data_IF_897471967968
#
_entry.id   IF_897471967968
#
_cell.length_a   1.000
_cell.length_b   1.000
_cell.length_c   1.000
_cell.angle_alpha   90.00
_cell.angle_beta   90.00
_cell.angle_gamma   90.00
#
_symmetry.space_group_name_H-M   'P 1'
#
loop_
_entity.id
_entity.type
_entity.pdbx_description
1 polymer ?
#
# COMPACT_ATOMS: atom_id res chain seq x y z
N UNK A 1 35.00 4.75 -30.61
CA UNK A 1 33.91 3.22 -30.19
C UNK A 1 33.87 3.76 -28.51
N UNK A 2 33.07 3.98 -28.27
CA UNK A 2 32.14 4.22 -26.60
C UNK A 2 31.83 3.04 -26.32
N UNK A 3 32.15 2.89 -24.78
CA UNK A 3 32.03 1.97 -24.20
C UNK A 3 30.79 1.75 -24.59
N UNK A 4 30.22 0.43 -24.31
CA UNK A 4 29.08 -0.39 -24.11
C UNK A 4 28.36 0.01 -22.46
N UNK A 5 27.76 0.99 -22.24
CA UNK A 5 27.20 1.23 -20.73
C UNK A 5 26.39 0.10 -20.70
N UNK A 6 26.53 -1.31 -19.98
CA UNK A 6 26.14 -2.53 -20.00
C UNK A 6 25.58 -2.72 -18.77
N UNK A 7 25.63 -2.17 -17.93
CA UNK A 7 25.49 -2.24 -16.66
C UNK A 7 23.71 -1.63 -16.03
N UNK A 8 22.32 -1.85 -16.49
CA UNK A 8 21.72 -1.73 -15.86
C UNK A 8 21.10 -2.85 -14.94
N UNK A 9 21.89 -3.07 -13.76
CA UNK A 9 21.47 -4.27 -12.85
C UNK A 9 21.12 -3.57 -11.28
N UNK A 10 20.38 -3.20 -11.08
CA UNK A 10 20.27 -3.09 -9.83
C UNK A 10 20.28 -3.51 -8.27
N UNK A 11 20.89 -3.61 -7.88
CA UNK A 11 20.51 -4.41 -6.16
C UNK A 11 19.59 -4.07 -5.73
N UNK A 12 18.64 -4.47 -4.80
CA UNK A 12 17.88 -3.86 -3.75
C UNK A 12 18.30 -3.44 -2.16
N UNK A 13 17.68 -1.97 -2.00
CA UNK A 13 18.42 -0.91 -1.15
C UNK A 13 19.21 0.02 -2.23
N UNK A 14 19.74 -0.18 -3.52
CA UNK A 14 20.11 1.16 -4.46
C UNK A 14 19.38 1.86 -4.75
N UNK A 15 19.69 2.79 -4.51
CA UNK A 15 19.05 4.12 -4.82
C UNK A 15 19.56 4.63 -6.59
N UNK A 16 18.10 5.05 -7.20
CA UNK A 16 18.17 5.55 -8.87
C UNK A 16 17.49 6.47 -8.89
N UNK A 17 17.68 7.14 -10.25
CA UNK A 17 16.77 8.20 -10.75
C UNK A 17 15.83 7.44 -12.29
N UNK A 18 14.85 8.10 -11.99
CA UNK A 18 13.95 7.58 -13.20
C UNK A 18 12.71 8.76 -13.88
N UNK A 19 13.56 9.37 -14.51
CA UNK A 19 13.05 10.93 -15.49
C UNK A 19 13.23 11.47 -14.67
N UNK A 20 14.49 11.94 -13.70
CA UNK A 20 15.11 12.44 -12.72
C UNK A 20 14.59 12.61 -11.06
N UNK A 21 13.57 11.62 -11.23
CA UNK A 21 12.86 11.59 -10.03
C UNK A 21 13.22 10.43 -9.17
N UNK A 22 13.85 10.85 -8.10
CA UNK A 22 14.84 9.83 -6.97
C UNK A 22 14.02 8.42 -6.85
N UNK A 23 13.91 7.33 -6.36
CA UNK A 23 13.57 6.28 -5.91
C UNK A 23 14.83 5.20 -5.46
N UNK A 24 13.83 4.02 -4.54
CA UNK A 24 15.14 3.13 -3.84
C UNK A 24 14.26 1.77 -5.04
N UNK A 25 15.35 1.06 -4.90
CA UNK A 25 15.18 -0.31 -5.53
C UNK A 25 14.87 -1.47 -4.30
N UNK A 26 13.29 -1.78 -4.88
CA UNK A 26 13.01 -2.76 -3.07
C UNK A 26 12.94 -4.03 -3.18
N UNK A 27 12.65 -4.61 -4.68
CA UNK A 27 12.81 -5.65 -4.96
C UNK A 27 13.34 -6.26 -6.74
N UNK A 28 13.18 -7.22 -7.19
CA UNK A 28 13.53 -7.26 -8.35
C UNK A 28 13.06 -8.92 -8.65
N UNK A 29 12.28 -8.99 -10.29
CA UNK A 29 11.87 -10.29 -10.81
C UNK A 29 12.95 -10.31 -12.09
N UNK A 30 12.96 -11.56 -12.32
CA UNK A 30 14.07 -12.25 -13.38
C UNK A 30 13.15 -13.05 -14.31
N UNK A 31 12.61 -12.75 -15.51
CA UNK A 31 11.86 -12.78 -15.84
C UNK A 31 12.85 -14.12 -17.33
N UNK A 32 11.71 -15.11 -17.46
CA UNK A 32 12.35 -15.84 -18.61
C UNK A 32 11.01 -16.18 -19.63
N UNK A 33 11.19 -16.42 -20.98
CA UNK A 33 10.16 -17.21 -22.00
C UNK A 33 10.89 -18.34 -22.44
N UNK A 34 9.97 -19.08 -23.33
CA UNK A 34 10.30 -20.29 -23.65
C UNK A 34 11.68 -19.88 -24.74
N UNK A 35 10.93 -19.35 -25.01
CA UNK A 35 12.67 -18.52 -26.80
C UNK A 35 13.49 -18.92 -26.31
N UNK A 36 14.00 -18.25 -25.18
CA UNK A 36 15.31 -17.87 -24.87
C UNK A 36 15.23 -16.28 -23.87
N UNK A 37 14.33 -15.04 -24.46
CA UNK A 37 14.25 -14.01 -24.13
C UNK A 37 14.56 -13.61 -22.78
N UNK A 38 14.56 -12.70 -21.87
CA UNK A 38 14.80 -12.36 -20.72
C UNK A 38 15.09 -10.79 -20.09
N UNK A 39 13.72 -10.42 -19.31
CA UNK A 39 13.99 -9.32 -18.88
C UNK A 39 14.25 -9.13 -17.16
N UNK A 40 14.50 -8.09 -16.62
CA UNK A 40 14.37 -7.93 -15.19
C UNK A 40 13.58 -6.76 -14.74
N UNK A 41 12.45 -7.06 -13.89
CA UNK A 41 11.60 -6.33 -13.19
C UNK A 41 11.86 -5.26 -12.06
N UNK A 42 12.53 -4.14 -11.67
CA UNK A 42 12.36 -3.76 -10.79
C UNK A 42 11.10 -2.80 -9.47
N UNK A 43 10.87 -3.48 -8.52
CA UNK A 43 10.08 -2.65 -7.73
C UNK A 43 10.56 -1.86 -7.50
N UNK A 44 10.44 -1.07 -7.47
CA UNK A 44 11.19 0.65 -7.05
C UNK A 44 9.39 1.92 -6.16
N UNK A 45 10.46 2.15 -5.16
CA UNK A 45 9.72 3.01 -4.26
C UNK A 45 10.14 4.46 -4.76
N UNK A 46 9.14 5.62 -4.87
CA UNK A 46 9.75 7.34 -4.73
C UNK A 46 9.99 7.63 -3.61
N UNK A 47 11.30 8.41 -3.44
CA UNK A 47 11.91 8.69 -2.01
C UNK A 47 11.29 10.38 -1.59
N UNK A 48 9.95 10.73 -2.73
CA UNK A 48 9.36 11.66 -2.20
C UNK A 48 8.17 11.38 -1.77
N UNK A 49 7.03 10.80 -2.31
CA UNK A 49 5.80 10.07 -2.33
C UNK A 49 5.72 8.65 -1.74
N UNK A 50 6.92 7.51 -2.01
CA UNK A 50 6.54 6.61 -1.52
C UNK A 50 5.30 5.53 -2.05
N UNK A 51 5.19 6.49 -3.48
CA UNK A 51 4.68 5.13 -4.54
C UNK A 51 5.34 4.18 -5.12
N UNK A 52 5.26 3.37 -5.23
CA UNK A 52 5.26 1.90 -5.74
C UNK A 52 5.05 1.92 -7.03
N UNK A 53 6.51 1.45 -8.11
CA UNK A 53 5.91 1.33 -9.88
C UNK A 53 7.14 -0.17 -10.03
N UNK A 54 7.12 -0.75 -11.01
CA UNK A 54 7.99 -1.18 -11.66
C UNK A 54 8.41 -0.81 -12.53
N UNK A 55 10.05 -0.84 -12.73
CA UNK A 55 10.65 -0.51 -13.78
C UNK A 55 11.17 -1.85 -14.45
N UNK A 56 10.53 -2.00 -15.92
CA UNK A 56 11.24 -2.97 -16.53
C UNK A 56 12.20 -2.78 -17.67
N UNK A 57 13.14 -3.63 -17.40
CA UNK A 57 14.61 -3.53 -18.11
C UNK A 57 15.00 -4.68 -18.82
N UNK A 58 14.55 -4.82 -20.49
CA UNK A 58 15.03 -5.85 -21.66
C UNK A 58 16.08 -5.09 -22.02
N UNK A 59 17.38 -5.73 -21.98
CA UNK A 59 18.71 -5.41 -22.43
C UNK A 59 18.56 -6.19 -23.64
N UNK A 60 18.07 -6.95 -23.82
CA UNK A 60 18.29 -7.70 -25.21
C UNK A 60 17.93 -6.99 -26.33
N UNK A 61 16.43 -6.29 -26.41
CA UNK A 61 15.72 -5.40 -26.63
C UNK A 61 15.70 -4.13 -26.93
N UNK A 62 16.92 -3.37 -25.96
CA UNK A 62 16.72 -1.95 -25.51
C UNK A 62 15.45 -1.30 -25.37
N UNK A 63 14.56 -2.09 -24.66
CA UNK A 63 13.19 -1.70 -24.24
C UNK A 63 13.03 -1.22 -22.70
N UNK A 64 12.58 -0.32 -22.21
CA UNK A 64 12.58 0.08 -20.63
C UNK A 64 10.91 0.89 -20.80
N UNK A 65 10.12 0.24 -19.71
CA UNK A 65 9.33 1.05 -19.08
C UNK A 65 9.01 0.69 -17.81
N UNK A 66 7.99 2.08 -17.35
CA UNK A 66 7.32 2.06 -16.29
C UNK A 66 5.96 1.55 -15.70
N UNK A 67 5.89 0.83 -14.88
CA UNK A 67 4.37 0.35 -14.92
C UNK A 67 4.34 0.90 -13.42
N UNK A 68 2.87 1.01 -13.21
CA UNK A 68 1.81 1.34 -12.26
C UNK A 68 0.80 0.75 -11.74
N UNK A 69 0.77 -0.43 -11.30
CA UNK A 69 -0.35 -1.62 -10.40
C UNK A 69 -1.72 -1.10 -9.97
N UNK A 70 -2.41 -1.57 -11.31
CA UNK A 70 -4.07 -0.78 -10.88
C UNK A 70 -4.76 -2.12 -10.25
N UNK A 71 -6.10 -1.47 -9.80
CA UNK A 71 -7.32 -2.17 -9.26
C UNK A 71 -8.06 -2.37 -10.51
N UNK A 72 -8.52 -3.91 -10.59
CA UNK A 72 -9.39 -4.08 -12.29
C UNK A 72 -10.54 -3.31 -12.12
N UNK A 73 -10.89 -2.83 -13.29
CA UNK A 73 -12.25 -2.33 -14.21
C UNK A 73 -12.36 -2.57 -15.15
N UNK A 74 -13.75 -1.88 -15.90
CA UNK A 74 -13.93 -2.37 -17.03
C UNK A 74 -13.53 -1.86 -18.23
N UNK A 75 -12.47 -1.01 -18.00
CA UNK A 75 -11.08 -0.27 -18.93
C UNK A 75 -10.22 -1.49 -19.20
N UNK A 76 -10.08 -2.38 -18.40
CA UNK A 76 -9.24 -3.45 -18.62
C UNK A 76 -9.59 -4.65 -19.37
N UNK A 77 -11.52 -4.38 -19.74
CA UNK A 77 -12.11 -5.58 -20.04
C UNK A 77 -11.10 -5.75 -22.06
N UNK A 78 -11.21 -6.88 -22.25
CA UNK A 78 -10.46 -7.02 -23.65
C UNK A 78 -11.07 -5.95 -25.03
N UNK A 79 -12.28 -5.76 -24.66
CA UNK A 79 -13.24 -5.21 -25.52
C UNK A 79 -12.79 -3.65 -25.29
N UNK A 80 -12.64 -3.44 -24.00
CA UNK A 80 -12.74 -1.41 -23.58
C UNK A 80 -10.90 -1.18 -23.96
N UNK A 81 -10.33 -1.80 -23.75
CA UNK A 81 -9.37 -1.73 -23.90
C UNK A 81 -8.70 -1.35 -25.77
N UNK A 82 -9.65 -2.51 -26.32
CA UNK A 82 -9.48 -2.28 -28.02
C UNK A 82 -10.31 -0.93 -28.22
N UNK A 83 -11.40 -1.22 -27.87
CA UNK A 83 -12.57 0.14 -28.12
C UNK A 83 -11.57 1.76 -27.39
N UNK A 84 -10.52 1.96 -26.68
CA UNK A 84 -9.69 2.62 -26.48
C UNK A 84 -8.57 2.95 -27.34
N UNK A 85 -8.43 2.05 -28.20
CA UNK A 85 -7.45 2.27 -29.37
C UNK A 85 -6.08 1.58 -28.74
N UNK A 86 -6.26 0.58 -28.00
CA UNK A 86 -5.05 -0.18 -28.32
C UNK A 86 -5.58 -1.82 -28.40
N UNK A 87 -3.73 -2.12 -28.96
CA UNK A 87 -3.40 -3.18 -29.56
C UNK A 87 -2.87 -4.17 -28.75
N UNK A 88 -3.06 -5.45 -28.84
CA UNK A 88 -2.58 -6.76 -28.32
C UNK A 88 -1.12 -6.84 -28.77
N UNK A 89 -0.13 -6.89 -28.18
CA UNK A 89 1.23 -6.66 -28.53
C UNK A 89 1.84 -8.42 -28.39
N UNK A 90 1.58 -8.77 -27.07
CA UNK A 90 1.66 -9.81 -26.78
C UNK A 90 1.20 -10.72 -25.53
N UNK A 91 1.08 -12.42 -25.65
CA UNK A 91 0.54 -12.79 -24.96
C UNK A 91 1.16 -14.19 -24.56
N UNK A 92 1.58 -14.53 -23.25
CA UNK A 92 2.44 -15.52 -23.45
C UNK A 92 2.57 -15.78 -21.67
N UNK A 93 3.84 -16.66 -21.72
CA UNK A 93 4.10 -17.17 -20.22
C UNK A 93 5.60 -16.96 -20.32
N UNK A 94 5.86 -16.47 -18.77
CA UNK A 94 6.93 -16.16 -18.24
C UNK A 94 7.36 -16.93 -17.62
N UNK A 95 8.26 -17.76 -16.71
CA UNK A 95 8.98 -18.04 -15.86
C UNK A 95 9.95 -17.46 -14.65
N UNK A 96 9.90 -17.40 -13.75
CA UNK A 96 10.90 -16.52 -12.70
C UNK A 96 12.22 -17.87 -12.73
N UNK A 97 13.66 -16.49 -13.02
CA UNK A 97 14.31 -17.70 -12.88
C UNK A 97 15.23 -16.73 -11.64
N UNK A 98 14.95 -15.68 -10.95
CA UNK A 98 15.69 -15.14 -10.14
C UNK A 98 15.01 -14.30 -9.16
N UNK A 99 14.67 -13.49 -7.47
CA UNK A 99 14.11 -12.57 -7.48
C UNK A 99 14.53 -12.19 -5.85
N UNK A 100 14.68 -11.34 -5.66
CA UNK A 100 14.57 -10.21 -4.39
C UNK A 100 14.46 -9.59 -4.15
N UNK A 101 13.98 -8.89 -2.18
CA UNK A 101 13.66 -8.26 -2.11
C UNK A 101 12.03 -8.36 -1.42
N UNK A 102 10.77 -7.58 -1.56
CA UNK A 102 9.59 -7.50 -1.49
C UNK A 102 8.46 -8.04 -2.80
N UNK A 103 9.31 -8.82 -3.21
CA UNK A 103 8.46 -9.68 -4.10
C UNK A 103 7.96 -10.84 -3.65
N UNK A 104 6.86 -11.15 -3.87
CA UNK A 104 6.19 -12.76 -3.55
C UNK A 104 5.74 -13.87 -4.70
N UNK A 105 7.11 -14.14 -5.49
CA UNK A 105 7.33 -15.19 -6.11
C UNK A 105 7.94 -16.29 -5.40
N UNK A 106 8.27 -17.66 -6.68
CA UNK A 106 8.87 -18.38 -5.80
C UNK A 106 9.89 -18.72 -7.38
N UNK A 107 10.78 -19.59 -7.16
CA UNK A 107 11.59 -20.09 -8.22
C UNK A 107 10.79 -20.87 -8.92
N UNK A 108 10.55 -20.30 -10.45
CA UNK A 108 10.61 -21.15 -11.31
C UNK A 108 8.86 -21.28 -11.02
N UNK A 109 8.15 -20.47 -10.33
CA UNK A 109 6.44 -19.45 -10.78
C UNK A 109 6.64 -19.50 -12.08
N UNK A 110 5.20 -19.22 -12.48
CA UNK A 110 5.14 -18.82 -14.22
C UNK A 110 4.33 -17.74 -14.10
N UNK A 111 3.92 -16.78 -15.18
CA UNK A 111 2.88 -15.86 -15.32
C UNK A 111 2.75 -15.93 -17.05
N UNK A 112 1.22 -15.61 -16.62
CA UNK A 112 1.15 -15.86 -18.21
C UNK A 112 0.40 -14.45 -18.24
N UNK A 113 0.89 -13.71 -19.31
CA UNK A 113 0.65 -12.66 -19.34
C UNK A 113 -0.02 -11.85 -20.71
N UNK A 114 -0.53 -10.37 -21.21
CA UNK A 114 -1.36 -10.12 -21.94
C UNK A 114 -0.83 -8.45 -22.07
N UNK A 115 -0.35 -8.16 -22.73
CA UNK A 115 0.22 -6.60 -23.02
C UNK A 115 -0.37 -6.17 -24.35
N UNK A 116 -0.95 -5.06 -24.17
CA UNK A 116 -1.52 -4.14 -24.81
C UNK A 116 -0.43 -2.56 -25.33
N UNK A 117 -0.41 -2.09 -26.24
CA UNK A 117 0.11 -1.08 -26.49
C UNK A 117 -0.94 -0.01 -27.33
N UNK A 118 -1.08 1.19 -26.90
CA UNK A 118 -1.82 2.25 -27.50
C UNK A 118 -1.14 2.57 -29.49
N UNK A 119 -1.96 3.04 -29.85
CA UNK A 119 -1.73 3.29 -31.55
C UNK A 119 -0.20 4.42 -31.53
N UNK A 120 -0.37 4.93 -30.03
CA UNK A 120 1.06 5.58 -30.20
C UNK A 120 2.46 4.64 -30.06
N UNK A 121 2.27 3.87 -29.89
CA UNK A 121 3.29 2.73 -29.32
C UNK A 121 4.09 3.51 -27.54
N UNK A 122 3.23 4.81 -27.10
CA UNK A 122 3.54 5.36 -25.35
C UNK A 122 3.18 4.64 -24.33
N UNK A 123 1.67 4.24 -24.64
CA UNK A 123 1.01 3.85 -23.88
C UNK A 123 1.03 2.50 -23.68
N UNK A 124 1.20 1.61 -21.91
CA UNK A 124 0.44 0.27 -22.02
C UNK A 124 0.25 -0.23 -20.95
N UNK A 125 -0.79 -1.29 -21.45
CA UNK A 125 -1.44 -1.79 -20.62
C UNK A 125 -0.90 -3.58 -20.25
N UNK A 126 -0.66 -3.99 -19.01
CA UNK A 126 -0.53 -5.66 -18.74
C UNK A 126 -1.45 -5.94 -17.77
N UNK A 127 -1.31 -7.36 -18.14
CA UNK A 127 -2.15 -7.91 -17.48
C UNK A 127 -2.18 -9.36 -17.51
N UNK A 128 -1.61 -9.98 -15.79
CA UNK A 128 -0.86 -11.20 -15.86
C UNK A 128 -1.89 -11.82 -14.78
N UNK A 129 -1.84 -12.96 -14.90
CA UNK A 129 -2.52 -14.33 -14.54
C UNK A 129 -1.24 -15.23 -13.42
N UNK A 130 -1.32 -14.63 -12.37
CA UNK A 130 -0.70 -15.60 -11.19
C UNK A 130 -1.34 -16.82 -11.16
N UNK A 131 -0.39 -17.86 -10.06
CA UNK A 131 -1.81 -18.83 -9.93
C UNK A 131 -2.75 -18.56 -9.00
N UNK A 132 -3.95 -18.55 -9.54
CA UNK A 132 -5.08 -17.92 -9.15
C UNK A 132 -5.73 -16.25 -8.58
N UNK A 133 -4.31 -16.05 -9.05
CA UNK A 133 -4.20 -14.13 -8.90
C UNK A 133 -4.36 -13.65 -10.53
N UNK A 134 -4.92 -12.41 -10.49
CA UNK A 134 -4.54 -11.69 -11.82
C UNK A 134 -4.56 -10.03 -11.52
N UNK A 135 -3.54 -9.83 -11.93
CA UNK A 135 -2.88 -8.33 -11.65
C UNK A 135 -3.40 -7.78 -12.80
N UNK A 136 -3.40 -6.33 -12.86
CA UNK A 136 -3.34 -5.29 -13.51
C UNK A 136 -2.53 -4.04 -13.87
N UNK A 137 -1.76 -3.74 -14.75
CA UNK A 137 -1.11 -2.61 -15.10
C UNK A 137 -1.24 -1.74 -15.69
N UNK A 138 -0.70 -0.10 -15.53
CA UNK A 138 -0.29 1.02 -16.53
C UNK A 138 0.86 1.35 -17.00
N UNK A 139 1.86 1.23 -17.67
CA UNK A 139 2.96 1.98 -18.27
C UNK A 139 2.84 2.83 -19.28
N UNK A 140 4.40 3.07 -19.55
CA UNK A 140 4.62 3.78 -21.12
C UNK A 140 5.79 3.46 -20.76
N UNK A 141 6.47 3.35 -22.03
CA UNK A 141 8.20 3.54 -22.36
C UNK A 141 8.45 4.10 -22.01
N UNK A 142 10.33 4.29 -21.49
CA UNK A 142 10.54 5.32 -20.89
C UNK A 142 12.25 4.82 -21.84
N UNK A 143 13.07 5.98 -22.03
CA UNK A 143 14.51 6.16 -22.45
C UNK A 143 15.02 5.34 -21.64
N UNK A 144 16.22 5.01 -21.99
CA UNK A 144 17.49 4.32 -21.33
C UNK A 144 17.92 5.36 -20.42
N UNK A 145 18.27 6.43 -21.06
CA UNK A 145 19.16 7.43 -20.77
C UNK A 145 17.80 8.51 -19.40
N UNK A 146 16.64 8.26 -19.63
CA UNK A 146 15.76 8.70 -18.34
C UNK A 146 16.40 7.75 -17.10
N UNK A 147 17.22 6.34 -17.00
CA UNK A 147 17.48 5.90 -15.67
C UNK A 147 19.20 6.04 -15.12
N UNK A 148 18.87 6.70 -13.67
CA UNK A 148 20.29 6.78 -13.68
C UNK A 148 20.67 5.94 -12.23
N UNK A 149 21.76 5.86 -12.17
CA UNK A 149 22.42 5.08 -10.86
C UNK A 149 23.03 6.54 -9.99
N UNK A 150 22.33 6.20 -8.80
CA UNK A 150 22.89 7.44 -8.03
C UNK A 150 23.94 6.81 -6.96
N UNK A 151 25.15 7.18 -7.73
CA UNK A 151 26.07 6.96 -7.06
C UNK A 151 26.51 7.44 -5.81
N UNK A 152 26.82 7.70 -4.71
CA UNK A 152 27.08 7.84 -3.89
C UNK A 152 28.74 8.16 -3.81
N UNK A 153 29.50 9.47 -3.97
CA UNK A 153 30.38 9.35 -3.97
C UNK A 153 31.17 8.60 -2.02
N UNK A 154 32.17 7.92 -2.78
CA UNK A 154 32.69 7.60 -1.72
C UNK A 154 34.40 8.48 -1.29
N UNK A 155 33.94 9.41 -0.79
CA UNK A 155 34.71 10.64 -0.22
C UNK A 155 34.59 10.77 1.58
N UNK A 156 34.56 9.77 2.04
CA UNK A 156 34.81 9.93 3.56
C UNK A 156 35.91 8.46 3.79
N UNK A 157 36.72 8.52 3.25
CA UNK A 157 38.08 8.14 4.28
C UNK A 157 39.49 7.33 3.61
N UNK A 158 39.83 8.83 3.26
CA UNK A 158 41.65 8.51 3.23
C UNK A 158 41.96 8.86 4.69
N UNK A 159 42.41 7.03 4.85
CA UNK A 159 43.07 6.54 5.80
C UNK A 159 44.30 5.41 4.95
N UNK A 160 45.63 6.60 4.85
CA UNK A 160 46.92 6.08 4.36
C UNK A 160 47.32 4.50 4.80
N UNK A 161 47.79 3.61 4.17
CA UNK A 161 48.75 2.84 4.86
C UNK A 161 49.47 3.05 5.71
N UNK A 162 49.35 1.94 7.12
CA UNK A 162 49.90 1.93 7.97
C UNK A 162 49.91 0.55 8.17
N UNK A 163 50.39 -0.37 8.48
CA UNK A 163 50.78 -1.49 9.20
C UNK A 163 50.08 -1.81 10.28
N UNK A 164 49.51 -2.64 10.05
CA UNK A 164 49.56 -3.34 11.80
C UNK A 164 49.00 -4.79 11.68
N UNK A 165 49.94 -5.69 11.36
CA UNK A 165 50.34 -7.34 12.37
C UNK A 165 49.28 -7.00 13.63
N UNK A 166 48.73 -7.98 13.82
CA UNK A 166 48.05 -8.17 15.23
C UNK A 166 46.84 -9.45 14.82
N UNK A 167 46.68 -11.19 14.78
CA UNK A 167 45.21 -11.64 14.78
C UNK A 167 44.77 -11.65 16.28
N UNK A 168 44.95 -10.51 17.11
CA UNK A 168 44.49 -10.71 18.51
C UNK A 168 43.13 -9.97 18.70
N UNK A 169 43.14 -8.36 17.93
CA UNK A 169 42.50 -7.95 18.09
C UNK A 169 40.98 -7.62 17.28
N UNK A 170 41.55 -8.75 15.81
CA UNK A 170 40.60 -8.67 15.27
C UNK A 170 39.10 -9.53 15.89
N UNK A 171 39.52 -10.27 16.66
CA UNK A 171 38.66 -11.29 17.10
C UNK A 171 37.78 -10.95 17.90
N UNK A 172 38.56 -10.08 18.96
CA UNK A 172 36.97 -9.11 19.66
C UNK A 172 36.17 -8.23 19.29
N UNK A 173 36.44 -7.45 17.59
CA UNK A 173 35.84 -6.97 16.88
C UNK A 173 34.56 -7.91 16.31
N UNK A 174 34.98 -8.74 15.65
CA UNK A 174 34.35 -9.78 15.18
C UNK A 174 32.93 -10.22 16.01
N UNK A 175 33.35 -9.99 17.52
CA UNK A 175 32.85 -10.43 18.62
C UNK A 175 31.29 -9.55 18.78
N UNK A 176 32.03 -8.25 19.07
CA UNK A 176 31.21 -7.20 19.52
C UNK A 176 30.52 -7.00 17.56
N UNK A 177 30.58 -7.39 16.37
CA UNK A 177 30.20 -7.19 15.50
C UNK A 177 28.75 -8.03 15.27
N UNK A 178 28.87 -9.49 15.53
CA UNK A 178 28.26 -10.27 16.25
C UNK A 178 27.22 -9.73 17.16
N UNK A 179 27.49 -9.34 18.17
CA UNK A 179 26.67 -9.17 19.06
C UNK A 179 25.76 -7.67 18.82
N UNK A 180 26.61 -7.03 18.03
CA UNK A 180 25.40 -5.80 17.54
C UNK A 180 24.47 -6.05 16.59
N UNK A 181 25.04 -7.17 15.58
CA UNK A 181 24.00 -8.13 14.94
C UNK A 181 23.11 -8.47 14.92
N UNK A 182 23.00 -9.75 16.62
CA UNK A 182 22.48 -10.07 16.99
C UNK A 182 21.25 -9.31 17.67
N UNK A 183 21.74 -8.03 18.70
CA UNK A 183 21.08 -7.15 19.14
C UNK A 183 20.09 -6.23 17.57
N UNK A 184 20.59 -6.17 16.97
CA UNK A 184 19.58 -5.81 15.47
C UNK A 184 18.56 -6.61 14.66
N UNK A 185 19.64 -7.66 15.15
CA UNK A 185 17.92 -9.05 14.91
C UNK A 185 17.27 -9.25 15.61
N UNK A 186 17.69 -8.85 16.99
CA UNK A 186 16.73 -8.59 18.21
C UNK A 186 15.77 -8.25 18.10
N UNK A 187 15.85 -6.47 17.38
CA UNK A 187 15.31 -5.38 17.44
C UNK A 187 14.36 -5.56 16.37
N UNK A 188 15.26 -6.27 15.04
CA UNK A 188 14.38 -6.26 13.94
C UNK A 188 12.92 -7.38 13.78
N UNK A 189 13.37 -8.53 15.37
CA UNK A 189 12.74 -9.32 15.53
C UNK A 189 11.06 -8.54 16.77
N UNK A 190 11.55 -7.83 17.02
CA UNK A 190 11.27 -6.74 18.15
C UNK A 190 10.18 -5.94 16.82
N UNK A 191 10.87 -5.42 16.03
CA UNK A 191 9.49 -4.87 14.91
C UNK A 191 8.96 -5.70 13.82
N UNK A 192 9.36 -6.86 13.64
CA UNK A 192 8.73 -7.80 12.99
C UNK A 192 7.49 -8.56 14.39
N UNK A 193 6.52 -8.02 15.08
CA UNK A 193 5.76 -8.32 15.34
C UNK A 193 4.52 -8.34 14.32
N UNK A 194 4.24 -9.79 13.99
CA UNK A 194 2.63 -10.86 13.51
C UNK A 194 1.89 -8.95 12.70
N UNK A 195 2.21 -8.83 11.65
CA UNK A 195 1.69 -7.93 11.03
C UNK A 195 -0.25 -8.55 10.95
N UNK A 196 -0.81 -7.68 11.66
CA UNK A 196 -2.42 -8.11 12.03
C UNK A 196 -2.91 -7.37 10.61
N UNK A 197 -3.70 -8.05 9.63
CA UNK A 197 -4.37 -7.39 8.63
C UNK A 197 -5.68 -6.80 9.27
N UNK A 198 -5.46 -6.56 10.71
CA UNK A 198 -7.34 -5.93 11.22
C UNK A 198 -6.84 -3.85 11.48
N UNK A 199 -5.94 -3.62 11.01
CA UNK A 199 -5.52 -2.49 11.46
C UNK A 199 -5.34 -1.17 10.18
N UNK A 200 -5.87 -1.51 9.26
CA UNK A 200 -5.36 -0.81 8.11
C UNK A 200 -5.47 0.72 8.05
N UNK A 201 -6.43 1.08 8.13
CA UNK A 201 -7.02 2.29 8.71
C UNK A 201 -5.74 3.12 9.38
N UNK A 202 -5.83 2.78 10.88
CA UNK A 202 -4.81 2.86 11.83
C UNK A 202 -3.29 3.14 11.37
N UNK A 203 -2.46 1.99 10.68
CA UNK A 203 -1.15 1.93 9.53
C UNK A 203 -1.62 2.96 8.50
N UNK A 204 -2.29 3.50 7.47
CA UNK A 204 -2.40 4.59 6.90
C UNK A 204 -2.21 6.08 7.47
N UNK A 205 -3.03 6.24 8.79
CA UNK A 205 -2.79 6.96 9.37
C UNK A 205 -1.74 8.04 9.80
N UNK A 206 -1.06 6.89 10.79
CA UNK A 206 0.08 6.65 11.16
C UNK A 206 1.51 7.13 10.37
N UNK A 207 1.15 6.26 9.36
CA UNK A 207 2.89 6.19 8.28
C UNK A 207 2.14 7.95 7.31
N UNK A 208 1.05 8.80 7.43
CA UNK A 208 0.36 9.94 6.50
C UNK A 208 0.85 11.13 7.51
N UNK A 209 1.62 12.20 7.42
CA UNK A 209 2.11 13.24 7.14
C UNK A 209 1.17 14.25 7.69
N UNK A 210 -0.26 14.24 6.83
CA UNK A 210 -1.35 14.70 6.55
C UNK A 210 -2.42 14.33 7.91
N UNK A 211 -2.02 13.91 9.41
CA UNK A 211 -2.26 13.57 10.69
C UNK A 211 -1.29 13.90 11.44
N UNK A 212 -2.10 14.24 12.59
CA UNK A 212 -0.74 14.54 13.56
C UNK A 212 -1.83 13.45 14.83
N UNK A 213 -1.06 13.22 15.84
CA UNK A 213 -1.57 12.38 16.80
C UNK A 213 -2.34 13.11 17.91
N UNK A 214 -3.33 13.65 18.44
CA UNK A 214 -3.75 14.13 19.82
C UNK A 214 -4.14 13.26 20.97
N UNK A 215 -4.52 12.41 20.91
CA UNK A 215 -5.23 11.42 22.17
C UNK A 215 -5.72 10.05 21.84
N UNK A 216 -5.78 9.27 22.46
CA UNK A 216 -6.40 7.98 22.87
C UNK A 216 -7.42 8.05 23.80
N UNK A 217 -8.59 7.12 23.40
CA UNK A 217 -9.55 7.19 24.21
C UNK A 217 -10.01 5.90 24.53
N UNK A 218 -9.82 5.44 25.85
CA UNK A 218 -10.05 4.14 26.38
C UNK A 218 -11.77 3.99 26.27
N UNK A 219 -12.05 2.79 26.65
CA UNK A 219 -13.52 2.57 26.93
C UNK A 219 -13.29 2.09 27.81
N UNK A 220 -14.64 2.97 28.49
CA UNK A 220 -15.74 2.66 29.78
C UNK A 220 -16.00 1.42 29.96
N UNK A 221 -15.88 0.51 29.21
CA UNK A 221 -16.23 -1.23 29.58
C UNK A 221 -15.34 -2.30 28.85
N UNK A 222 -14.38 -1.78 28.60
CA UNK A 222 -13.31 -2.64 28.45
C UNK A 222 -11.55 -1.95 28.15
N UNK A 223 -11.12 -2.24 29.01
CA UNK A 223 -9.91 -1.05 29.29
C UNK A 223 -8.76 -1.00 28.71
N UNK A 224 -8.60 -2.35 27.98
CA UNK A 224 -7.90 -2.56 26.74
C UNK A 224 -8.18 -2.40 25.34
N UNK A 225 -9.22 -1.52 24.94
CA UNK A 225 -9.37 -1.06 24.00
C UNK A 225 -9.73 0.43 23.95
N UNK A 226 -8.91 0.84 23.05
CA UNK A 226 -8.70 1.95 22.65
C UNK A 226 -8.88 2.60 20.81
N UNK A 227 -9.47 3.80 21.28
CA UNK A 227 -9.38 4.94 19.72
C UNK A 227 -8.37 5.68 19.67
N UNK A 228 -7.86 5.99 18.55
CA UNK A 228 -6.74 7.11 18.83
C UNK A 228 -7.45 8.12 17.75
N UNK A 229 -7.01 9.24 18.48
CA UNK A 229 -8.00 10.65 17.59
C UNK A 229 -6.73 11.42 16.99
N UNK A 230 -6.67 11.93 16.01
CA UNK A 230 -5.91 12.58 14.75
C UNK A 230 -6.28 13.66 14.80
N UNK A 231 -5.42 14.96 14.53
CA UNK A 231 -6.09 16.44 13.98
C UNK A 231 -5.40 16.56 12.61
N UNK A 232 -6.23 17.15 11.20
CA UNK A 232 -5.25 17.51 10.16
C UNK A 232 -5.79 18.75 9.79
N UNK A 233 -4.71 19.16 8.89
CA UNK A 233 -5.44 20.58 8.28
C UNK A 233 -6.12 20.77 6.92
N UNK A 234 -6.59 19.38 6.75
CA UNK A 234 -8.13 19.52 5.65
C UNK A 234 -9.06 19.62 5.77
N UNK A 235 -9.83 19.43 4.74
CA UNK A 235 -11.29 19.25 5.37
C UNK A 235 -11.81 17.59 5.68
N UNK A 236 -13.25 17.59 6.33
CA UNK A 236 -13.96 16.52 6.34
C UNK A 236 -13.67 15.41 4.97
N UNK A 237 -14.27 16.43 3.87
CA UNK A 237 -14.11 15.22 2.58
C UNK A 237 -12.72 15.10 1.85
N UNK A 238 -11.86 16.46 2.24
CA UNK A 238 -10.55 15.71 1.27
C UNK A 238 -10.16 14.71 2.20
N UNK A 239 -10.46 14.64 3.93
CA UNK A 239 -9.89 13.71 5.00
C UNK A 239 -10.68 12.20 4.48
N UNK A 240 -11.72 12.14 4.01
CA UNK A 240 -12.79 11.20 3.78
C UNK A 240 -11.93 10.54 2.12
N UNK A 241 -11.68 11.20 1.70
CA UNK A 241 -10.83 10.98 0.56
C UNK A 241 -9.75 10.26 0.33
N UNK A 242 -8.86 11.12 0.68
CA UNK A 242 -7.84 10.67 1.42
C UNK A 242 -7.49 9.26 2.18
N UNK A 243 -8.63 9.50 2.97
CA UNK A 243 -8.16 7.93 3.18
C UNK A 243 -8.65 6.75 3.02
N UNK A 244 -10.04 6.87 1.95
CA UNK A 244 -10.46 5.97 0.85
C UNK A 244 -9.42 5.75 0.27
N UNK A 245 -9.18 6.57 -0.56
CA UNK A 245 -7.68 6.10 -2.00
C UNK A 245 -6.59 5.56 -0.91
N UNK A 246 -6.19 5.71 0.16
CA UNK A 246 -5.43 5.36 1.05
C UNK A 246 -5.61 3.75 1.72
N UNK A 247 -6.27 3.11 2.25
CA UNK A 247 -6.57 2.13 2.20
C UNK A 247 -7.10 1.06 0.64
N UNK A 248 -7.03 1.35 -0.26
CA UNK A 248 -6.90 0.88 -1.59
C UNK A 248 -7.67 -0.43 -1.66
N UNK A 249 -9.00 0.07 -1.42
CA UNK A 249 -10.18 -1.36 -2.25
C UNK A 249 -11.02 -2.01 -0.50
N UNK A 250 -10.38 -1.77 0.50
CA UNK A 250 -10.07 -2.37 2.21
C UNK A 250 -11.59 -1.70 2.70
N UNK A 251 -12.43 -0.90 1.84
CA UNK A 251 -13.75 -0.54 2.40
C UNK A 251 -14.71 -1.24 2.56
N UNK A 252 -15.65 -1.96 3.57
CA UNK A 252 -17.02 -2.14 3.76
C UNK A 252 -18.08 -0.95 3.19
N UNK A 253 -17.66 0.10 3.83
CA UNK A 253 -19.02 1.42 4.04
C UNK A 253 -18.52 2.79 4.02
N UNK A 254 -19.14 3.89 3.36
CA UNK A 254 -18.40 4.95 3.71
C UNK A 254 -20.13 5.59 3.49
N UNK A 255 -20.42 6.49 4.93
CA UNK A 255 -21.38 7.03 4.92
C UNK A 255 -21.55 8.84 5.23
N UNK A 256 -22.09 9.70 5.25
CA UNK A 256 -22.31 10.59 5.71
C UNK A 256 -23.50 11.71 6.19
N UNK A 257 -22.92 12.14 7.36
CA UNK A 257 -24.09 12.60 8.51
C UNK A 257 -24.91 13.95 7.34
N UNK A 258 -26.02 14.04 7.09
CA UNK A 258 -26.45 15.24 6.45
C UNK A 258 -26.64 16.70 7.45
N UNK A 259 -26.37 16.08 8.57
CA UNK A 259 -26.53 17.65 9.54
C UNK A 259 -25.19 18.10 9.61
N UNK A 260 -24.19 17.66 10.14
CA UNK A 260 -22.68 18.20 10.61
C UNK A 260 -21.95 17.76 9.52
N UNK A 261 -21.90 17.16 8.34
CA UNK A 261 -21.01 16.53 7.62
C UNK A 261 -20.47 15.49 7.91
N UNK A 262 -20.26 14.65 9.33
CA UNK A 262 -19.69 13.69 9.80
C UNK A 262 -19.40 12.69 9.00
N UNK A 263 -18.56 12.24 8.35
CA UNK A 263 -18.31 10.92 7.34
C UNK A 263 -17.98 9.85 8.32
N UNK A 264 -18.53 8.95 8.31
CA UNK A 264 -17.66 7.22 8.86
C UNK A 264 -17.38 6.61 7.48
N UNK A 265 -15.91 6.03 7.64
CA UNK A 265 -15.14 5.19 7.14
C UNK A 265 -15.47 3.40 8.14
N UNK A 266 -15.58 2.63 7.52
CA UNK A 266 -16.01 1.42 7.77
C UNK A 266 -14.86 0.34 7.06
N UNK A 267 -14.06 -0.70 7.73
CA UNK A 267 -13.51 -1.57 7.26
C UNK A 267 -13.60 -2.87 7.70
N UNK A 268 -13.46 -4.13 7.86
CA UNK A 268 -13.62 -4.85 8.09
C UNK A 268 -13.07 -5.18 9.69
N UNK A 269 -11.84 -4.39 9.92
CA UNK A 269 -11.61 -4.50 11.49
C UNK A 269 -11.84 -3.07 12.15
N UNK A 270 -12.01 -1.98 11.19
CA UNK A 270 -11.70 -1.00 11.53
C UNK A 270 -12.81 0.22 11.53
N UNK A 271 -12.96 1.14 12.30
CA UNK A 271 -14.15 2.63 11.83
C UNK A 271 -13.35 3.48 11.70
N UNK A 272 -13.01 4.43 11.09
CA UNK A 272 -12.83 5.88 11.04
C UNK A 272 -14.03 6.82 11.11
N UNK A 273 -14.18 7.83 11.99
CA UNK A 273 -15.14 8.82 12.34
C UNK A 273 -13.83 10.24 11.42
N UNK A 274 -14.66 11.36 10.79
CA UNK A 274 -14.50 12.15 10.38
C UNK A 274 -15.34 13.23 10.65
N UNK A 275 -14.68 14.21 11.50
CA UNK A 275 -15.88 14.93 11.90
C UNK A 275 -14.97 16.75 12.55
N UNK A 276 -15.68 17.83 12.82
CA UNK A 276 -15.57 18.99 12.50
C UNK A 276 -15.14 19.11 13.89
N UNK A 277 -14.59 19.43 15.15
CA UNK A 277 -14.35 19.02 16.61
C UNK A 277 -15.28 20.76 17.22
N UNK A 278 -15.71 20.70 18.63
CA UNK A 278 -15.99 21.81 19.04
C UNK A 278 -15.23 22.91 18.57
N UNK A 279 -13.99 23.13 18.68
CA UNK A 279 -12.98 23.97 18.54
C UNK A 279 -12.79 24.10 16.82
N UNK A 280 -13.73 23.57 16.13
CA UNK A 280 -13.37 23.88 15.13
C UNK A 280 -12.27 23.31 14.19
N UNK A 281 -11.89 22.12 14.10
CA UNK A 281 -10.63 21.35 14.02
C UNK A 281 -11.31 20.31 13.18
N UNK A 282 -10.45 19.51 11.86
CA UNK A 282 -11.05 18.57 11.37
C UNK A 282 -10.00 17.28 12.16
N UNK A 283 -10.86 16.67 13.00
CA UNK A 283 -10.47 15.32 13.73
C UNK A 283 -10.99 13.44 13.01
N UNK A 284 -9.81 13.15 13.42
CA UNK A 284 -10.49 11.82 13.06
C UNK A 284 -10.16 10.83 14.01
N UNK A 285 -11.06 10.06 14.20
CA UNK A 285 -10.89 8.85 15.09
C UNK A 285 -11.16 8.20 14.94
N UNK A 286 -10.00 7.02 14.56
CA UNK A 286 -9.96 5.26 14.56
C UNK A 286 -10.43 4.54 15.75
N UNK A 287 -10.40 3.37 15.49
CA UNK A 287 -11.39 2.49 16.13
C UNK A 287 -10.94 1.14 15.61
N UNK A 288 -10.72 -0.15 16.37
CA UNK A 288 -11.06 -1.20 16.21
C UNK A 288 -12.95 -1.44 16.48
N UNK A 289 -13.23 -2.39 15.88
CA UNK A 289 -14.85 -2.13 15.60
C UNK A 289 -14.98 -3.00 16.88
N UNK A 290 -13.99 -3.85 17.75
CA UNK A 290 -14.05 -4.43 19.16
C UNK A 290 -14.30 -3.34 19.89
N UNK A 291 -13.60 -1.98 19.88
CA UNK A 291 -13.48 -0.89 20.75
C UNK A 291 -14.54 -0.43 20.32
N UNK A 292 -15.58 -0.06 19.14
CA UNK A 292 -16.63 0.76 19.02
C UNK A 292 -17.96 -0.71 19.79
N UNK A 293 -17.79 -1.56 19.43
CA UNK A 293 -18.96 -2.62 20.22
C UNK A 293 -18.76 -2.66 21.82
N UNK A 294 -17.47 -2.15 22.07
CA UNK A 294 -17.41 -1.81 23.63
C UNK A 294 -17.69 -0.88 24.17
N UNK A 295 -17.78 0.05 23.73
CA UNK A 295 -17.74 1.53 24.53
C UNK A 295 -18.94 2.69 24.54
N UNK A 296 -18.73 3.39 25.12
CA UNK A 296 -20.23 4.14 24.92
C UNK A 296 -19.27 5.83 24.94
N UNK A 297 -18.24 5.59 25.15
CA UNK A 297 -17.28 7.17 24.89
C UNK A 297 -17.68 7.52 23.70
N UNK A 298 -18.46 9.46 24.03
CA UNK A 298 -18.55 9.98 22.93
C UNK A 298 -17.27 10.45 21.92
N UNK A 299 -17.13 10.54 20.92
CA UNK A 299 -16.05 11.32 20.43
C UNK A 299 -15.12 12.69 21.03
N UNK A 300 -13.77 12.75 20.67
CA UNK A 300 -13.40 13.46 21.53
C UNK A 300 -13.23 14.71 20.93
N UNK A 301 -14.08 15.89 22.00
CA UNK A 301 -14.34 16.58 21.34
C UNK A 301 -15.47 16.93 20.42
N UNK A 302 -16.29 16.08 20.22
CA UNK A 302 -16.82 15.71 19.29
C UNK A 302 -18.60 16.59 19.81
N UNK A 303 -19.09 16.91 18.69
CA UNK A 303 -20.45 17.58 19.13
C UNK A 303 -21.71 16.14 19.34
N UNK A 304 -23.17 17.08 20.22
CA UNK A 304 -23.93 15.97 20.28
C UNK A 304 -25.03 15.12 19.22
N UNK A 305 -24.19 15.76 17.57
CA UNK A 305 -25.01 15.09 16.68
C UNK A 305 -23.74 13.88 16.22
N UNK A 306 -22.82 14.36 16.19
CA UNK A 306 -21.57 13.42 15.82
C UNK A 306 -21.64 12.56 16.76
N UNK A 307 -21.87 12.29 18.07
CA UNK A 307 -21.91 11.42 19.06
C UNK A 307 -22.99 10.65 18.43
N UNK A 308 -24.24 11.15 18.35
CA UNK A 308 -25.70 10.71 17.84
C UNK A 308 -25.61 9.86 16.69
N UNK A 309 -24.79 10.95 15.60
CA UNK A 309 -24.69 9.80 14.33
C UNK A 309 -23.59 8.52 13.89
N UNK A 310 -22.57 8.83 15.17
CA UNK A 310 -21.26 7.77 14.99
C UNK A 310 -22.30 6.20 15.63
N UNK A 311 -22.86 6.68 16.63
CA UNK A 311 -24.11 5.52 17.06
C UNK A 311 -24.86 4.87 16.99
N UNK A 312 -25.49 5.75 16.08
CA UNK A 312 -26.62 5.48 15.02
C UNK A 312 -26.33 4.64 13.73
N UNK A 313 -25.31 4.88 12.97
CA UNK A 313 -24.60 4.37 12.22
C UNK A 313 -23.58 3.22 12.27
N UNK A 314 -23.48 3.12 13.65
CA UNK A 314 -22.25 1.66 13.98
C UNK A 314 -23.81 0.44 14.15
N UNK A 315 -24.15 1.06 14.95
CA UNK A 315 -26.07 0.24 15.23
C UNK A 315 -26.53 -0.05 14.19
N UNK A 316 -27.11 0.95 13.19
CA UNK A 316 -27.66 0.28 11.85
C UNK A 316 -26.74 -0.77 10.77
N UNK A 317 -25.43 -0.33 10.15
CA UNK A 317 -24.75 -1.23 9.26
C UNK A 317 -23.52 -2.10 9.64
N UNK A 318 -23.00 -2.24 10.97
CA UNK A 318 -22.08 -3.07 11.43
C UNK A 318 -22.30 -3.80 12.49
N UNK A 319 -23.23 -3.12 13.41
CA UNK A 319 -23.43 -4.05 14.68
C UNK A 319 -24.09 -5.92 15.08
N UNK A 320 -24.71 -5.70 13.95
CA UNK A 320 -25.06 -7.53 14.18
C UNK A 320 -24.14 -8.31 13.09
N UNK A 321 -23.23 -7.98 12.76
CA UNK A 321 -22.17 -8.54 12.22
C UNK A 321 -21.33 -8.95 13.54
N UNK A 322 -20.72 -7.76 14.62
CA UNK A 322 -20.09 -7.59 15.28
C UNK A 322 -20.42 -8.40 16.38
N UNK A 323 -21.68 -7.96 16.84
CA UNK A 323 -22.92 -9.11 17.98
C UNK A 323 -22.08 -10.36 17.79
N UNK A 324 -22.07 -11.10 16.40
CA UNK A 324 -21.73 -12.23 16.18
C UNK A 324 -20.25 -12.82 16.99
N UNK A 325 -19.75 -11.61 16.00
CA UNK A 325 -18.06 -12.08 16.29
C UNK A 325 -17.23 -11.80 17.78
N UNK A 326 -17.71 -10.78 18.20
CA UNK A 326 -17.25 -10.48 19.51
C UNK A 326 -18.25 -10.42 20.59
N UNK A 327 -18.99 -11.88 20.74
CA UNK A 327 -19.91 -11.88 21.89
C UNK A 327 -19.64 -12.17 23.05
N UNK A 328 -18.12 -12.42 23.34
CA UNK A 328 -17.41 -12.42 24.54
C UNK A 328 -17.15 -11.08 24.85
N UNK A 329 -17.32 -9.91 24.34
CA UNK A 329 -16.78 -8.67 24.95
C UNK A 329 -18.24 -8.08 25.62
N UNK A 330 -18.13 -7.26 26.18
CA UNK A 330 -19.19 -6.32 26.77
C UNK A 330 -19.73 -5.28 25.59
N UNK A 331 -21.29 -5.66 25.41
CA UNK A 331 -21.81 -4.79 24.48
C UNK A 331 -22.38 -3.48 25.22
N UNK A 332 -21.90 -2.65 24.52
CA UNK A 332 -22.44 -0.92 24.67
C UNK A 332 -23.56 -0.73 23.94
N UNK A 333 -24.27 -1.17 23.04
CA UNK A 333 -25.75 -1.48 22.48
C UNK A 333 -26.52 -2.71 22.86
N UNK A 334 -26.28 -3.21 24.26
CA UNK A 334 -27.31 -4.04 24.83
C UNK A 334 -28.47 -3.33 24.90
N UNK A 335 -28.67 -2.00 25.33
CA UNK A 335 -29.42 -1.30 26.13
C UNK A 335 -29.95 -0.05 24.81
N UNK A 336 -29.05 0.35 23.74
CA UNK A 336 -29.62 1.14 22.98
C UNK A 336 -30.63 1.44 22.12
N UNK A 337 -30.67 2.30 22.91
CA UNK A 337 -32.44 2.77 22.26
C UNK A 337 -32.62 4.12 21.41
N UNK A 338 -31.37 4.59 20.98
CA UNK A 338 -31.30 5.39 19.45
C UNK A 338 -31.67 4.86 18.15
N UNK A 339 -32.13 6.19 17.12
CA UNK A 339 -32.90 5.44 16.06
C UNK A 339 -31.38 4.88 15.61
N UNK A 340 -31.83 5.11 14.15
CA UNK A 340 -31.35 4.33 13.30
C UNK A 340 -30.99 5.50 12.06
N UNK A 341 -29.63 5.07 11.46
CA UNK A 341 -29.66 6.22 9.96
C UNK A 341 -30.41 5.13 8.86
N UNK A 342 -30.67 6.02 7.69
CA UNK A 342 -31.10 5.51 6.12
C UNK A 342 -29.56 5.20 5.45
N UNK A 343 -28.84 4.25 5.50
CA UNK A 343 -27.90 4.32 4.57
C UNK A 343 -28.07 5.07 3.44
N UNK A 344 -27.01 6.05 2.91
CA UNK A 344 -27.29 6.38 1.21
C UNK A 344 -26.21 5.46 0.17
N UNK A 345 -26.68 4.44 -0.37
CA UNK A 345 -26.63 3.72 -1.27
C UNK A 345 -25.84 4.74 -2.36
N UNK A 346 -26.10 5.62 -3.06
CA UNK A 346 -25.93 7.16 -3.94
C UNK A 346 -25.12 8.17 -3.19
N UNK A 347 -24.32 7.65 -2.00
CA UNK A 347 -23.59 8.86 -1.95
C UNK A 347 -21.99 9.48 -2.18
N UNK A 348 -22.04 10.75 -2.39
CA UNK A 348 -20.87 11.26 -2.93
C UNK A 348 -19.17 10.53 -2.90
N UNK A 349 -19.24 9.59 -1.63
CA UNK A 349 -18.03 8.81 -1.84
C UNK A 349 -18.15 7.64 -2.47
N UNK A 350 -19.39 7.13 -3.24
CA UNK A 350 -19.33 5.90 -3.47
C UNK A 350 -18.74 5.47 -5.26
N UNK A 351 -18.25 7.13 -5.63
CA UNK A 351 -17.35 6.75 -7.00
C UNK A 351 -16.42 6.11 -6.48
N UNK A 352 -15.80 6.63 -5.47
CA UNK A 352 -14.35 6.23 -4.81
C UNK A 352 -14.27 4.64 -3.54
N UNK A 353 -15.55 4.24 -3.36
CA UNK A 353 -15.38 3.37 -2.71
C UNK A 353 -16.16 2.24 -3.55
N UNK A 354 -16.45 2.26 -4.80
CA UNK A 354 -17.01 1.67 -5.94
C UNK A 354 -15.86 1.07 -6.53
N UNK A 355 -14.87 2.08 -7.49
CA UNK A 355 -13.57 1.51 -7.45
C UNK A 355 -13.17 0.14 -6.53
N UNK A 356 -13.15 0.53 -5.38
CA UNK A 356 -12.87 0.38 -4.37
C UNK A 356 -13.02 -1.19 -3.67
N UNK A 357 -14.82 -1.35 -3.55
CA UNK A 357 -15.32 -2.44 -3.21
C UNK A 357 -15.47 -3.48 -4.96
N UNK A 358 -15.04 -3.19 -6.25
CA UNK A 358 -14.32 -4.41 -7.24
C UNK A 358 -13.41 -4.51 -7.12
N UNK A 359 -12.45 -3.50 -6.60
CA UNK A 359 -11.06 -3.92 -6.08
C UNK A 359 -10.91 -4.93 -4.86
N UNK A 360 -12.02 -5.02 -3.74
CA UNK A 360 -11.66 -5.20 -2.78
C UNK A 360 -12.82 -7.00 -3.06
N UNK A 361 -13.35 -7.50 -4.15
CA UNK A 361 -13.75 -8.97 -4.33
C UNK A 361 -12.53 -9.40 -5.00
N UNK A 362 -11.76 -8.81 -5.60
CA UNK A 362 -10.32 -8.92 -6.11
C UNK A 362 -9.20 -9.19 -5.24
N UNK A 363 -9.06 -8.37 -3.79
CA UNK A 363 -7.84 -7.91 -3.41
C UNK A 363 -8.51 -9.48 -2.07
N UNK A 364 -8.23 -10.49 -2.62
CA UNK A 364 -7.28 -11.58 -1.73
C UNK A 364 -5.73 -11.18 -1.72
N UNK A 365 -4.90 -10.95 -1.01
CA UNK A 365 -4.00 -10.05 -1.06
C UNK A 365 -2.76 -11.39 -1.57
N UNK A 366 -2.49 -10.60 -3.21
CA UNK A 366 -1.53 -11.09 -4.01
C UNK A 366 -0.65 -9.74 -3.55
N UNK A 367 0.85 -10.43 -2.94
CA UNK A 367 1.56 -9.87 -3.62
C UNK A 367 2.28 -9.92 -4.68
N UNK A 368 2.46 -9.14 -5.69
CA UNK A 368 3.70 -8.35 -5.98
C UNK A 368 4.26 -9.76 -6.78
N UNK A 369 3.50 -10.08 -7.92
CA UNK A 369 4.54 -10.65 -8.95
C UNK A 369 5.28 -10.46 -10.09
N UNK A 370 5.60 -8.81 -9.54
CA UNK A 370 6.00 -8.17 -10.53
C UNK A 370 5.39 -7.77 -11.58
N UNK A 371 5.69 -7.04 -13.02
CA UNK A 371 5.14 -6.85 -14.02
C UNK A 371 5.83 -8.41 -14.76
N UNK A 372 5.08 -8.10 -16.27
CA UNK A 372 5.80 -9.38 -17.21
C UNK A 372 6.12 -9.14 -18.43
N UNK A 373 6.85 -7.63 -18.65
CA UNK A 373 7.34 -7.31 -19.79
C UNK A 373 8.59 -7.16 -20.86
N UNK A 374 8.67 -8.30 -21.41
CA UNK A 374 9.56 -8.22 -22.43
C UNK A 374 9.43 -9.16 -23.59
N UNK A 375 10.15 -9.00 -24.58
CA UNK A 375 9.95 -9.27 -26.17
C UNK A 375 10.52 -10.61 -26.75
#
# INVERSE_FOLDING_TARGET
MAMKNSDLYFHVGSEIKVEGNPFVVEGYIVFKQYDGSSWTEYMIRSKGNYEVKWLSVDIEYDEYAIYTKCGYGEDFSAKSIIDNGYKKVDDEIAKVLDYKGQVDVELGEQVSYRDYEDNTEELLISIEEWDGEKEYSRGYYIDKEDIEKINIPNNALHIGAEDYSSAANIRKIIIAFIFIVLIVIVILKMGLLNFSKKEILSKYINSNSSFEYVTSITSDLDENKKANVYSTNKTVEDTAKLLIDGVQGNIDDVQESQQDGTVVITTKDELALIYISEDAETLVQVSLREYVYSSRHMPYRGSNITDGYYRRYYYTTVYQKDKTKFKKLPNAYRDYNGGQIIPDDNNKYRIYSSSVRQSSVNSRTSSGGGTSFGK
#
